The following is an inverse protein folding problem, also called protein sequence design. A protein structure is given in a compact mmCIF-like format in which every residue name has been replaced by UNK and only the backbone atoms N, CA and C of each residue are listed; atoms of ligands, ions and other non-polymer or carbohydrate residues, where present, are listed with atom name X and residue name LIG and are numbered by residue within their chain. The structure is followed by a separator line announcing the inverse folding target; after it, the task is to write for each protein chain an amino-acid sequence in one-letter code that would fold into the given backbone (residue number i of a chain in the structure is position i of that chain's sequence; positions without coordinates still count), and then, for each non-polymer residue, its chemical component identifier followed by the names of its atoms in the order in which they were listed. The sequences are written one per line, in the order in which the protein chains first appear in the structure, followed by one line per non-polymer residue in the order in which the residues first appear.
data_IF_264920704903
#
_entry.id   IF_264920704903
#
_cell.length_a   1.000
_cell.length_b   1.000
_cell.length_c   1.000
_cell.angle_alpha   90.00
_cell.angle_beta   90.00
_cell.angle_gamma   90.00
#
_symmetry.space_group_name_H-M   'P 1'
#
loop_
_entity.id
_entity.type
_entity.pdbx_description
1 polymer ?
#
# COMPACT_ATOMS: atom_id res chain seq x y z
N UNK A 1 17.40 -5.85 1.55
CA UNK A 1 16.93 -4.48 1.31
C UNK A 1 15.65 -4.27 1.72
N UNK A 2 15.51 -3.82 2.96
CA UNK A 2 14.23 -3.32 3.83
C UNK A 2 14.21 -1.89 4.29
N UNK A 3 14.93 -1.04 3.30
CA UNK A 3 15.08 0.43 3.55
C UNK A 3 14.20 1.17 3.39
N UNK A 4 12.48 1.11 2.34
CA UNK A 4 11.94 2.03 1.62
C UNK A 4 10.80 2.01 2.81
N UNK A 5 9.84 2.98 3.14
CA UNK A 5 9.01 3.43 3.51
C UNK A 5 7.61 3.26 3.44
N UNK A 6 7.92 3.05 1.71
CA UNK A 6 6.62 3.14 0.77
C UNK A 6 7.17 1.73 -0.18
N UNK A 7 6.11 1.00 -0.45
CA UNK A 7 6.11 -0.06 -2.06
C UNK A 7 4.87 0.29 -2.57
N UNK A 8 5.60 0.60 -3.78
CA UNK A 8 4.73 0.92 -5.26
C UNK A 8 4.08 -0.65 -5.54
N UNK A 9 3.16 -0.24 -5.03
CA UNK A 9 2.04 -1.91 -6.13
C UNK A 9 1.10 -1.43 -6.88
N UNK A 10 1.53 -1.69 -8.55
CA UNK A 10 0.82 -0.79 -9.39
C UNK A 10 0.01 -2.68 -9.92
N UNK A 11 -1.35 -2.82 -9.58
CA UNK A 11 -2.08 -3.33 -9.42
C UNK A 11 -2.40 -3.79 -11.10
N UNK A 12 -2.24 -5.43 -11.61
CA UNK A 12 -2.29 -5.60 -12.70
C UNK A 12 -3.55 -6.60 -12.94
N UNK A 13 -4.38 -6.70 -13.82
CA UNK A 13 -5.33 -7.75 -13.68
C UNK A 13 -4.92 -9.17 -13.25
N UNK A 14 -4.08 -9.52 -12.91
CA UNK A 14 -3.54 -10.78 -12.42
C UNK A 14 -3.35 -11.07 -10.98
N UNK A 15 -4.18 -11.73 -10.03
CA UNK A 15 -3.81 -11.46 -8.23
C UNK A 15 -2.58 -12.49 -8.31
N UNK A 16 -2.03 -13.11 -8.91
CA UNK A 16 -0.95 -14.10 -8.94
C UNK A 16 0.13 -13.23 -8.46
N UNK A 17 0.45 -11.85 -8.72
CA UNK A 17 1.35 -11.09 -8.33
C UNK A 17 1.60 -11.09 -6.86
N UNK A 18 2.15 -11.49 -6.19
CA UNK A 18 2.80 -11.81 -4.67
C UNK A 18 3.38 -10.29 -4.26
N UNK A 19 2.95 -9.28 -4.51
CA UNK A 19 3.55 -7.94 -3.98
C UNK A 19 2.80 -7.07 -3.02
N UNK A 20 1.93 -7.58 -2.80
CA UNK A 20 1.06 -6.94 -1.63
C UNK A 20 1.71 -7.64 -0.16
N UNK A 21 1.92 -9.00 -0.73
CA UNK A 21 2.11 -9.79 0.72
C UNK A 21 3.70 -10.03 0.85
N UNK A 22 4.82 -9.68 -0.39
CA UNK A 22 5.93 -9.04 -0.17
C UNK A 22 6.20 -7.60 0.47
N UNK A 23 5.14 -6.66 -0.09
CA UNK A 23 5.27 -5.46 0.49
C UNK A 23 5.12 -5.60 2.14
N UNK A 24 3.91 -6.29 2.41
CA UNK A 24 3.44 -6.67 3.77
C UNK A 24 4.69 -7.64 4.81
N UNK A 25 5.77 -8.58 4.12
CA UNK A 25 6.43 -9.32 4.89
C UNK A 25 7.65 -8.27 4.75
N UNK A 26 7.64 -7.24 4.15
CA UNK A 26 8.79 -6.34 4.07
C UNK A 26 8.75 -5.26 5.05
N UNK A 27 7.84 -5.16 5.80
CA UNK A 27 7.37 -4.00 6.54
C UNK A 27 7.32 -2.92 5.70
N UNK A 28 6.53 -2.64 4.73
CA UNK A 28 6.55 -1.48 3.69
C UNK A 28 5.43 -0.72 3.49
N UNK A 29 4.80 0.20 3.85
CA UNK A 29 3.77 0.32 3.64
C UNK A 29 2.71 0.55 2.28
N UNK A 30 2.03 -0.27 1.52
CA UNK A 30 2.01 -0.20 0.26
C UNK A 30 0.78 0.75 -0.42
N UNK A 31 1.42 1.54 -1.42
CA UNK A 31 0.87 2.43 -2.54
C UNK A 31 0.18 1.81 -3.53
N UNK A 32 -0.75 1.37 -3.80
CA UNK A 32 -1.60 0.84 -3.88
C UNK A 32 -1.87 1.15 -5.56
N UNK A 33 -1.83 1.25 -6.90
CA UNK A 33 -2.36 1.85 -7.83
C UNK A 33 -3.15 0.66 -8.57
N UNK A 34 -4.67 1.20 -8.26
CA UNK A 34 -5.90 0.56 -8.84
C UNK A 34 -6.93 1.11 -9.24
N UNK A 35 -7.66 1.20 -10.43
CA UNK A 35 -9.40 1.19 -10.43
C UNK A 35 -10.10 0.39 -9.89
N UNK A 36 -9.70 -0.82 -9.82
CA UNK A 36 -10.48 -2.02 -9.24
C UNK A 36 -10.02 -2.80 -8.48
N UNK A 37 -9.79 -3.35 -7.45
CA UNK A 37 -8.63 -4.39 -6.56
C UNK A 37 -9.87 -4.83 -5.95
N UNK A 38 -9.76 -5.82 -6.00
CA UNK A 38 -10.49 -6.82 -4.20
C UNK A 38 -9.25 -7.41 -3.50
N UNK A 39 -9.08 -7.14 -2.83
CA UNK A 39 -8.12 -7.69 -1.47
C UNK A 39 -8.82 -8.51 -1.10
N UNK A 40 -7.39 -9.85 -0.48
CA UNK A 40 -7.81 -11.21 -0.22
C UNK A 40 -8.53 -10.94 1.35
N UNK A 41 -9.40 -11.69 2.13
CA UNK A 41 -10.32 -11.42 3.37
C UNK A 41 -10.71 -9.64 3.52
N UNK A 42 -11.04 -9.43 2.65
CA UNK A 42 -11.29 -7.83 2.85
C UNK A 42 -12.58 -8.11 4.28
N UNK A 43 -12.86 -8.52 4.35
CA UNK A 43 -14.12 -8.97 5.92
C UNK A 43 -13.47 -9.35 6.94
N UNK A 44 -12.14 -9.16 7.16
CA UNK A 44 -11.46 -9.31 8.07
C UNK A 44 -10.27 -8.56 8.15
N UNK A 45 -9.90 -8.03 7.01
CA UNK A 45 -8.34 -7.33 7.23
C UNK A 45 -8.83 -5.64 6.68
N UNK A 46 -8.86 -4.51 6.81
CA UNK A 46 -8.93 -3.46 6.69
C UNK A 46 -7.59 -2.90 6.45
N UNK A 47 -7.61 -3.45 4.80
CA UNK A 47 -6.12 -2.54 3.77
C UNK A 47 -6.41 -0.87 4.16
N UNK A 48 -7.01 -0.19 4.53
CA UNK A 48 -7.31 0.68 4.69
C UNK A 48 -6.45 1.62 5.45
N UNK A 49 -6.29 1.00 6.49
CA UNK A 49 -5.48 1.08 7.96
C UNK A 49 -4.32 1.54 7.29
N UNK A 50 -3.62 0.79 6.47
CA UNK A 50 -2.31 0.35 6.30
C UNK A 50 -1.57 0.93 4.84
N UNK A 51 -2.97 0.24 4.08
CA UNK A 51 -2.24 0.77 2.80
C UNK A 51 -2.50 2.11 2.19
N UNK A 52 -2.02 2.69 0.99
CA UNK A 52 -2.42 3.94 0.31
C UNK A 52 -2.95 3.47 -1.20
N UNK A 53 -4.79 3.69 -1.27
CA UNK A 53 -5.19 3.40 -2.66
C UNK A 53 -5.39 4.13 -3.30
N UNK A 54 -4.90 4.44 -4.75
CA UNK A 54 -4.33 5.67 -5.27
C UNK A 54 -5.34 4.89 -6.92
N UNK A 55 -5.72 5.68 -7.49
CA UNK A 55 -6.71 5.84 -8.59
C UNK A 55 -5.59 5.60 -9.92
N UNK A 56 -5.69 5.07 -11.09
CA UNK A 56 -4.67 5.23 -12.25
C UNK A 56 -4.72 6.44 -12.65
N UNK A 57 -6.23 6.80 -12.75
CA UNK A 57 -6.67 8.15 -13.24
C UNK A 57 -5.89 9.60 -12.85
N UNK A 58 -5.19 9.43 -11.65
CA UNK A 58 -4.55 10.29 -10.44
C UNK A 58 -2.99 10.30 -10.98
N UNK A 59 -2.77 8.95 -11.31
CA UNK A 59 -1.36 8.60 -11.02
C UNK A 59 -0.70 9.62 -12.81
N UNK A 60 -1.75 9.82 -13.48
CA UNK A 60 -0.94 10.44 -14.72
C UNK A 60 -0.75 12.06 -14.64
N UNK A 61 -1.02 12.41 -13.59
CA UNK A 61 -0.73 13.74 -13.40
C UNK A 61 0.79 14.07 -12.68
N UNK A 62 1.01 14.66 -12.84
CA UNK A 62 2.86 15.13 -13.27
C UNK A 62 2.90 15.19 -11.52
N UNK A 63 4.10 14.94 -11.04
CA UNK A 63 4.36 14.79 -9.49
C UNK A 63 3.40 14.43 -8.36
N UNK A 64 2.01 13.77 -9.03
CA UNK A 64 0.94 13.69 -7.92
C UNK A 64 1.69 12.56 -6.81
N UNK A 65 2.10 11.15 -7.19
CA UNK A 65 2.51 10.44 -6.59
C UNK A 65 3.91 10.42 -5.45
N UNK A 66 4.77 11.58 -5.89
CA UNK A 66 5.71 11.62 -4.92
C UNK A 66 5.01 13.28 -4.29
N UNK A 67 4.12 14.05 -4.32
CA UNK A 67 3.54 14.85 -3.47
C UNK A 67 2.40 14.23 -2.29
N UNK A 68 1.98 13.12 -3.29
CA UNK A 68 0.98 12.35 -2.05
C UNK A 68 2.00 11.29 -1.01
N UNK A 69 2.92 11.10 -1.28
CA UNK A 69 3.74 10.10 -0.03
C UNK A 69 4.50 11.36 0.39
N UNK A 70 5.06 12.47 -0.11
CA UNK A 70 5.80 13.53 0.92
C UNK A 70 4.53 14.49 1.80
N UNK A 71 2.85 14.10 1.62
CA UNK A 71 2.14 14.71 2.36
C UNK A 71 1.98 14.10 3.86
N UNK A 72 2.40 12.64 3.53
CA UNK A 72 2.28 11.85 4.75
C UNK A 72 3.00 12.18 5.99
N UNK A 73 2.31 12.17 6.90
CA UNK A 73 3.24 12.78 8.07
C UNK A 73 3.68 11.87 8.93
N UNK A 74 4.67 11.79 9.63
CA UNK A 74 5.44 10.82 10.13
C UNK A 74 4.87 9.91 11.23
N UNK A 75 3.95 10.53 12.12
CA UNK A 75 2.94 10.08 12.43
C UNK A 75 1.47 9.11 11.80
N UNK A 76 1.33 9.55 11.21
CA UNK A 76 0.05 8.97 10.48
C UNK A 76 1.06 7.76 9.44
N UNK A 77 2.18 7.85 8.78
CA UNK A 77 3.12 6.40 8.51
C UNK A 77 3.30 5.68 9.28
N UNK A 78 3.69 5.88 10.79
CA UNK A 78 4.19 5.15 12.07
C UNK A 78 2.47 4.67 12.41
N UNK A 79 2.22 4.30 12.35
CA UNK A 79 0.35 4.03 12.45
C UNK A 79 0.22 3.24 11.20
N UNK A 80 0.15 3.81 10.32
CA UNK A 80 0.21 2.31 9.23
C UNK A 80 1.03 1.25 9.29
N UNK A 81 2.39 1.60 9.54
CA UNK A 81 3.14 0.50 9.84
C UNK A 81 3.51 -0.45 10.89
N UNK A 82 2.68 0.04 12.15
CA UNK A 82 2.08 -0.12 13.21
C UNK A 82 1.21 -1.38 13.08
N UNK A 83 0.21 -1.33 12.12
CA UNK A 83 -1.18 -1.96 11.80
C UNK A 83 -0.33 -3.31 10.83
N UNK A 84 0.39 -2.47 10.08
CA UNK A 84 1.12 -3.77 9.11
C UNK A 84 1.57 -5.24 9.44
N UNK A 85 2.22 -4.71 10.88
CA UNK A 85 2.78 -5.45 11.65
C UNK A 85 1.79 -6.48 12.79
N UNK A 86 1.03 -5.58 12.84
CA UNK A 86 0.04 -6.77 13.17
C UNK A 86 -0.74 -7.51 12.59
N UNK A 87 -1.09 -7.25 11.07
CA UNK A 87 -1.34 -8.18 9.82
C UNK A 87 -0.38 -9.09 9.58
N UNK A 88 0.54 -8.66 9.24
CA UNK A 88 1.58 -9.79 9.30
C UNK A 88 1.94 -11.05 9.98
N UNK A 89 1.33 -11.06 11.05
CA UNK A 89 1.45 -12.03 12.21
C UNK A 89 -0.26 -13.15 11.59
N UNK A 90 -0.90 -12.61 10.84
CA UNK A 90 -2.21 -13.25 10.31
C UNK A 90 -1.76 -14.18 9.69
#
# INVERSE_FOLDING_TARGET
MHSSKFCLDIASDTPSSNRLIDAIASHCVPVIISDDIEFPYEDVIDYSQFCISVRTSNVVREKFLVNLISSIKNDEWTRMWKRLKEVENF
#
